data_IF_955865150544
#
_entry.id   IF_955865150544
#
_cell.length_a   1.000
_cell.length_b   1.000
_cell.length_c   1.000
_cell.angle_alpha   90.00
_cell.angle_beta   90.00
_cell.angle_gamma   90.00
#
_symmetry.space_group_name_H-M   'P 1'
#
loop_
_entity.id
_entity.type
_entity.pdbx_description
1 polymer ?
#
# COMPACT_ATOMS: atom_id res chain seq x y z
N UNK A 1 23.47 49.85 -12.67
CA UNK A 1 22.74 49.36 -11.37
C UNK A 1 22.41 47.78 -12.14
N UNK A 2 23.68 47.15 -12.90
CA UNK A 2 22.99 45.74 -13.12
C UNK A 2 23.61 44.91 -12.61
N UNK A 3 24.63 45.22 -11.79
CA UNK A 3 26.25 44.04 -10.99
C UNK A 3 25.03 43.45 -10.00
N UNK A 4 24.66 44.01 -9.28
CA UNK A 4 23.89 43.42 -7.72
C UNK A 4 22.67 42.51 -8.37
N UNK A 5 22.13 42.94 -9.24
CA UNK A 5 20.67 42.09 -9.60
C UNK A 5 21.23 40.75 -10.49
N UNK A 6 22.43 40.48 -11.15
CA UNK A 6 23.08 39.99 -12.00
C UNK A 6 23.56 38.90 -10.39
N UNK A 7 24.18 39.67 -9.15
CA UNK A 7 24.72 38.75 -8.39
C UNK A 7 23.77 37.86 -7.39
N UNK A 8 22.31 38.29 -7.50
CA UNK A 8 21.43 38.09 -6.85
C UNK A 8 20.41 36.88 -7.53
N UNK A 9 20.44 36.97 -9.32
CA UNK A 9 20.01 35.93 -9.76
C UNK A 9 21.09 34.76 -9.95
N UNK A 10 22.02 35.06 -9.65
CA UNK A 10 23.39 34.09 -9.67
C UNK A 10 23.11 33.21 -8.15
N UNK A 11 22.89 33.80 -7.46
CA UNK A 11 22.90 33.61 -5.90
C UNK A 11 21.56 32.73 -5.88
N UNK A 12 20.36 33.27 -6.38
CA UNK A 12 19.50 32.73 -6.14
C UNK A 12 19.11 31.36 -6.96
N UNK A 13 19.73 31.27 -8.39
CA UNK A 13 19.89 29.77 -9.38
C UNK A 13 20.63 28.48 -8.53
N UNK A 14 21.99 29.69 -7.89
CA UNK A 14 22.55 28.22 -7.07
C UNK A 14 21.66 27.84 -5.59
N UNK A 15 21.01 28.45 -5.04
CA UNK A 15 20.28 28.27 -3.75
C UNK A 15 19.26 27.08 -4.17
N UNK A 16 18.48 27.61 -5.81
CA UNK A 16 17.63 26.76 -5.96
C UNK A 16 18.09 25.56 -6.82
N UNK A 17 19.21 25.27 -7.08
CA UNK A 17 19.78 24.15 -7.47
C UNK A 17 20.24 23.11 -6.56
N UNK A 18 20.96 23.77 -5.23
CA UNK A 18 20.71 23.25 -3.88
C UNK A 18 19.54 22.54 -3.19
N UNK A 19 18.98 23.34 -3.20
CA UNK A 19 17.61 22.75 -2.89
C UNK A 19 16.96 21.52 -3.96
N UNK A 20 17.01 21.65 -4.95
CA UNK A 20 16.80 20.76 -5.54
C UNK A 20 17.79 19.09 -5.58
N UNK A 21 19.17 19.78 -5.97
CA UNK A 21 19.99 18.68 -5.29
C UNK A 21 19.54 18.00 -3.82
N UNK A 22 19.47 18.99 -2.80
CA UNK A 22 18.92 18.32 -1.05
C UNK A 22 17.92 17.89 -1.60
N UNK A 23 16.60 18.31 -2.04
CA UNK A 23 15.66 17.96 -1.92
C UNK A 23 15.60 16.02 -2.78
N UNK A 24 16.53 16.21 -3.63
CA UNK A 24 16.80 14.59 -4.55
C UNK A 24 17.58 13.31 -3.54
N UNK A 25 18.04 14.54 -2.74
CA UNK A 25 19.90 13.23 -2.30
C UNK A 25 19.61 13.40 -0.53
N UNK A 26 18.61 14.31 0.00
CA UNK A 26 17.99 14.18 1.58
C UNK A 26 17.55 13.07 2.04
N UNK A 27 16.17 12.53 1.12
CA UNK A 27 15.57 11.41 1.13
C UNK A 27 16.39 10.13 0.92
N UNK A 28 17.40 10.49 0.12
CA UNK A 28 18.30 9.00 -0.36
C UNK A 28 19.54 9.19 1.01
N UNK A 29 20.23 10.07 1.57
CA UNK A 29 21.01 10.37 2.80
C UNK A 29 20.38 10.31 3.84
N UNK A 30 19.19 10.70 4.08
CA UNK A 30 18.47 10.50 5.37
C UNK A 30 17.36 9.70 5.30
N UNK A 31 17.84 8.35 5.40
CA UNK A 31 17.20 6.88 4.98
C UNK A 31 15.27 7.53 5.42
N UNK A 32 14.50 7.28 4.82
CA UNK A 32 13.19 7.43 5.12
C UNK A 32 13.12 7.32 6.39
N UNK A 33 12.44 8.11 7.46
CA UNK A 33 12.56 8.43 8.97
C UNK A 33 12.35 6.59 8.66
N UNK A 34 13.47 6.00 9.94
CA UNK A 34 13.84 5.11 10.33
C UNK A 34 12.76 4.37 10.95
N UNK A 35 11.84 3.59 10.08
CA UNK A 35 10.67 2.66 10.34
C UNK A 35 10.80 2.72 12.22
N UNK A 36 9.85 3.18 13.07
CA UNK A 36 10.46 3.54 13.95
C UNK A 36 9.38 2.02 14.25
N UNK A 37 9.98 0.76 14.80
CA UNK A 37 9.49 -0.93 14.85
C UNK A 37 7.99 -0.05 14.97
N UNK A 38 7.45 -1.04 13.74
CA UNK A 38 5.84 -0.85 13.35
C UNK A 38 5.40 -2.15 14.01
N UNK A 39 5.09 -1.66 15.33
CA UNK A 39 4.58 -3.09 15.94
C UNK A 39 3.83 -3.71 15.21
N UNK A 40 3.83 -4.76 15.53
CA UNK A 40 3.73 -5.86 14.32
C UNK A 40 2.14 -5.82 14.59
N UNK A 41 1.43 -5.81 13.34
CA UNK A 41 -0.25 -4.79 13.77
C UNK A 41 -0.88 -5.90 14.27
N UNK A 42 -0.63 -7.32 13.73
CA UNK A 42 -1.47 -8.45 14.55
C UNK A 42 -1.53 -8.38 16.08
N UNK A 43 0.24 -7.68 16.82
CA UNK A 43 0.10 -8.17 18.14
C UNK A 43 -0.76 -6.50 18.93
N UNK A 44 -0.57 -5.57 17.99
CA UNK A 44 -1.53 -4.90 18.13
C UNK A 44 -2.91 -4.41 18.32
N UNK A 45 -3.31 -5.35 17.08
CA UNK A 45 -4.99 -5.43 17.38
C UNK A 45 -4.86 -6.53 18.67
N UNK A 46 -4.22 -7.64 18.51
CA UNK A 46 -4.01 -8.66 19.54
C UNK A 46 -4.56 -7.76 21.00
N UNK A 47 -3.83 -6.88 21.27
CA UNK A 47 -3.54 -6.18 22.52
C UNK A 47 -4.96 -4.98 22.76
N UNK A 48 -5.05 -4.50 21.73
CA UNK A 48 -6.55 -3.30 21.42
C UNK A 48 -7.85 -3.70 21.47
N UNK A 49 -7.90 -5.63 21.12
CA UNK A 49 -9.35 -5.90 21.44
C UNK A 49 -9.52 -6.80 22.31
N UNK A 50 -7.96 -7.26 22.89
CA UNK A 50 -7.78 -8.04 24.18
C UNK A 50 -8.26 -9.81 23.42
N UNK A 51 -7.65 -10.03 22.45
CA UNK A 51 -7.98 -11.40 21.72
C UNK A 51 -7.02 -12.32 22.30
N UNK A 52 -7.56 -13.71 22.45
CA UNK A 52 -7.32 -14.87 22.80
C UNK A 52 -6.45 -14.88 21.71
N UNK A 53 -5.07 -16.23 22.02
CA UNK A 53 -4.14 -17.05 21.07
C UNK A 53 -5.00 -17.79 20.19
N UNK A 54 -6.31 -18.06 19.74
CA UNK A 54 -7.15 -18.84 18.82
C UNK A 54 -7.70 -17.89 18.24
N UNK A 55 -7.92 -16.59 18.76
CA UNK A 55 -8.16 -15.63 18.01
C UNK A 55 -7.40 -14.97 16.71
N UNK A 56 -6.20 -14.79 17.58
CA UNK A 56 -4.68 -14.25 16.54
C UNK A 56 -4.49 -15.31 16.00
N UNK A 57 -4.35 -16.71 16.00
CA UNK A 57 -4.33 -17.48 14.82
C UNK A 57 -5.02 -17.53 13.56
N UNK A 58 -6.13 -17.26 14.29
CA UNK A 58 -7.29 -16.75 13.36
C UNK A 58 -7.07 -15.56 12.31
N UNK A 59 -6.43 -14.79 12.86
CA UNK A 59 -6.24 -13.59 12.06
C UNK A 59 -4.70 -13.38 11.40
N UNK A 60 -4.20 -14.15 11.89
CA UNK A 60 -2.65 -14.79 10.92
C UNK A 60 -3.23 -15.38 10.09
N UNK A 61 -4.09 -16.61 10.30
CA UNK A 61 -4.12 -17.49 9.14
C UNK A 61 -4.98 -16.42 7.89
N UNK A 62 -5.89 -15.60 8.29
CA UNK A 62 -6.49 -14.45 7.09
C UNK A 62 -5.64 -13.78 6.37
N UNK A 63 -4.72 -13.37 7.23
CA UNK A 63 -3.40 -12.55 7.19
C UNK A 63 -2.66 -13.62 5.48
N UNK A 64 -2.53 -14.70 5.88
CA UNK A 64 -1.65 -15.45 4.88
C UNK A 64 -2.38 -15.75 3.80
N UNK A 65 -3.56 -16.64 4.12
CA UNK A 65 -4.48 -16.68 2.86
C UNK A 65 -4.70 -15.15 2.03
N UNK A 66 -4.79 -14.31 2.25
CA UNK A 66 -4.51 -13.21 1.65
C UNK A 66 -3.54 -12.80 1.00
N UNK A 67 -2.22 -12.96 1.37
CA UNK A 67 -0.93 -13.24 1.12
C UNK A 67 -0.76 -13.92 -0.28
N UNK A 68 -1.37 -15.58 0.12
CA UNK A 68 -1.29 -16.55 -0.88
C UNK A 68 -2.04 -16.18 -2.30
N UNK A 69 -3.27 -15.67 -1.98
CA UNK A 69 -3.51 -15.40 -3.49
C UNK A 69 -3.02 -13.89 -3.86
N UNK A 70 -2.99 -12.84 -3.42
CA UNK A 70 -2.24 -12.23 -3.71
C UNK A 70 -0.75 -12.18 -4.67
N UNK A 71 -0.34 -13.29 -4.32
CA UNK A 71 1.11 -13.84 -4.86
C UNK A 71 0.87 -14.68 -6.09
N UNK A 72 -0.13 -15.43 -5.92
CA UNK A 72 -1.15 -15.88 -7.08
C UNK A 72 -1.31 -15.03 -8.21
N UNK A 73 -2.27 -13.93 -7.72
CA UNK A 73 -2.33 -12.98 -8.94
C UNK A 73 -1.67 -11.91 -9.37
N UNK A 74 -0.19 -11.98 -9.25
CA UNK A 74 0.79 -11.70 -9.89
C UNK A 74 0.74 -10.31 -9.70
N UNK A 75 1.41 -9.91 -8.28
CA UNK A 75 1.35 -8.52 -7.92
C UNK A 75 0.74 -7.51 -8.37
N UNK A 76 -0.09 -6.94 -8.16
CA UNK A 76 -1.24 -5.69 -8.60
C UNK A 76 -0.54 -3.99 -8.67
N UNK A 77 0.96 -4.07 -9.20
CA UNK A 77 1.60 -2.73 -9.27
C UNK A 77 2.20 -3.29 -10.46
N UNK A 78 3.05 -4.14 -10.58
CA UNK A 78 4.18 -4.46 -12.09
C UNK A 78 2.32 -4.54 -13.30
N UNK A 79 2.03 -5.69 -12.77
CA UNK A 79 1.03 -5.52 -14.49
C UNK A 79 0.45 -4.49 -14.87
N UNK A 80 -0.08 -3.88 -14.59
CA UNK A 80 -0.83 -2.69 -14.52
C UNK A 80 0.56 -1.54 -15.48
N UNK A 81 1.33 -1.69 -14.70
CA UNK A 81 2.32 -0.93 -15.67
C UNK A 81 3.44 -1.61 -16.64
N UNK A 82 3.24 -2.65 -16.83
CA UNK A 82 3.13 -3.65 -17.81
C UNK A 82 2.40 -3.61 -19.27
N UNK A 83 1.12 -3.70 -18.70
CA UNK A 83 0.09 -3.61 -19.57
C UNK A 83 0.14 -2.28 -20.45
N UNK A 84 0.47 -1.01 -19.37
CA UNK A 84 0.15 0.14 -20.30
C UNK A 84 1.82 0.51 -20.81
N UNK A 85 2.70 -0.03 -20.81
CA UNK A 85 3.89 -0.03 -21.24
C UNK A 85 3.87 -1.20 -23.01
N UNK A 86 3.13 -2.12 -22.69
CA UNK A 86 2.81 -3.00 -23.81
C UNK A 86 2.25 -2.48 -24.65
N UNK A 87 0.88 -1.62 -24.09
CA UNK A 87 -0.14 -1.13 -25.27
C UNK A 87 0.80 0.36 -26.12
N UNK A 88 1.31 1.17 -25.08
CA UNK A 88 2.59 1.73 -25.82
C UNK A 88 3.73 1.21 -26.72
N UNK A 89 4.38 0.36 -26.52
CA UNK A 89 5.10 -0.57 -27.38
C UNK A 89 4.42 -0.51 -28.73
N UNK A 90 3.24 -1.04 -28.80
CA UNK A 90 2.26 -1.54 -30.02
C UNK A 90 2.82 -0.29 -31.14
N UNK A 91 2.92 -0.87 -32.34
CA UNK A 91 3.14 -0.07 -33.30
C UNK A 91 1.83 0.54 -33.76
N UNK A 92 0.49 -0.30 -33.60
CA UNK A 92 -0.23 0.55 -33.50
C UNK A 92 -1.48 0.54 -32.56
N UNK A 93 -2.02 1.81 -31.82
CA UNK A 93 -2.64 1.70 -30.08
C UNK A 93 -4.18 1.13 -30.47
N UNK A 94 -3.91 -0.02 -30.23
CA UNK A 94 -5.48 -1.06 -30.23
C UNK A 94 -6.10 -0.46 -28.12
N UNK A 95 -7.23 0.14 -28.73
CA UNK A 95 -7.79 0.90 -27.75
C UNK A 95 -8.74 -0.44 -27.00
N UNK A 96 -9.44 -1.13 -27.77
CA UNK A 96 -10.47 -2.02 -27.17
C UNK A 96 -9.52 -3.36 -26.80
N UNK A 97 -8.32 -3.87 -27.21
CA UNK A 97 -7.11 -4.93 -26.56
C UNK A 97 -7.32 -4.40 -24.93
N UNK A 98 -6.33 -2.77 -25.38
CA UNK A 98 -6.45 -3.03 -24.10
C UNK A 98 -7.78 -2.26 -23.09
N UNK A 99 -8.84 -1.87 -23.38
CA UNK A 99 -9.75 -1.63 -22.31
C UNK A 99 -10.38 -3.07 -22.13
N UNK A 100 -10.21 -4.48 -22.66
CA UNK A 100 -10.30 -5.58 -22.24
C UNK A 100 -9.72 -6.04 -21.64
N UNK A 101 -8.28 -6.11 -21.10
CA UNK A 101 -6.94 -6.36 -20.41
C UNK A 101 -7.42 -5.61 -19.18
N UNK A 102 -7.84 -4.55 -19.22
CA UNK A 102 -8.09 -3.46 -18.06
C UNK A 102 -9.50 -3.93 -17.62
N UNK A 103 -10.14 -4.52 -18.06
CA UNK A 103 -11.70 -5.22 -17.54
C UNK A 103 -11.30 -6.32 -17.02
N UNK A 104 -10.28 -7.26 -17.36
CA UNK A 104 -10.57 -8.45 -16.72
C UNK A 104 -9.60 -8.25 -15.49
N UNK A 105 -8.53 -7.64 -15.23
CA UNK A 105 -7.75 -7.16 -14.29
C UNK A 105 -8.30 -6.93 -12.95
N UNK A 106 -9.70 -5.52 -13.81
CA UNK A 106 -10.75 -4.90 -12.97
C UNK A 106 -11.69 -6.23 -11.85
N UNK A 107 -11.91 -7.07 -13.25
CA UNK A 107 -12.59 -8.37 -12.38
C UNK A 107 -12.20 -9.09 -11.35
N UNK A 108 -11.11 -9.40 -11.30
CA UNK A 108 -9.94 -10.03 -10.91
C UNK A 108 -9.80 -9.59 -9.37
N UNK A 109 -9.73 -8.04 -9.21
CA UNK A 109 -9.59 -7.43 -8.01
C UNK A 109 -10.85 -7.15 -7.80
N UNK A 110 -11.75 -6.94 -8.13
CA UNK A 110 -13.14 -6.93 -7.64
C UNK A 110 -13.76 -8.12 -6.87
N UNK A 111 -13.31 -9.53 -7.61
CA UNK A 111 -12.88 -11.14 -7.04
C UNK A 111 -12.50 -10.72 -6.01
N UNK A 112 -11.28 -10.24 -6.09
CA UNK A 112 -10.57 -10.88 -4.46
C UNK A 112 -11.01 -9.38 -3.38
N UNK A 113 -11.29 -8.75 -3.55
CA UNK A 113 -11.98 -8.08 -2.44
C UNK A 113 -13.00 -8.51 -2.08
N UNK A 114 -14.01 -9.08 -2.43
CA UNK A 114 -15.34 -10.01 -2.09
C UNK A 114 -14.97 -11.28 -1.26
N UNK A 115 -14.33 -12.12 -1.94
CA UNK A 115 -13.18 -12.99 -1.21
C UNK A 115 -12.02 -12.33 0.17
N UNK A 116 -12.13 -11.58 0.22
CA UNK A 116 -11.50 -10.81 1.66
C UNK A 116 -12.55 -10.83 2.66
N UNK A 117 -13.52 -9.84 1.88
CA UNK A 117 -14.41 -9.26 2.59
C UNK A 117 -15.64 -10.82 2.94
N UNK A 118 -15.38 -11.43 2.42
CA UNK A 118 -16.52 -13.06 3.19
C UNK A 118 -15.09 -13.67 4.01
N UNK A 119 -13.99 -13.71 3.91
CA UNK A 119 -13.03 -14.49 5.02
C UNK A 119 -12.89 -13.32 6.04
N UNK A 120 -13.16 -11.87 6.07
CA UNK A 120 -12.93 -11.27 6.97
C UNK A 120 -14.21 -11.07 8.10
N UNK A 121 -15.53 -11.42 7.30
CA UNK A 121 -16.45 -11.89 7.95
C UNK A 121 -16.57 -12.61 8.87
N UNK A 122 -16.26 -13.95 8.26
CA UNK A 122 -15.84 -15.16 8.88
C UNK A 122 -14.64 -15.22 10.44
N UNK A 123 -13.92 -14.78 10.38
CA UNK A 123 -13.54 -14.07 11.48
C UNK A 123 -14.60 -13.46 12.45
N UNK A 124 -14.91 -12.13 11.85
CA UNK A 124 -15.42 -11.44 13.21
C UNK A 124 -16.34 -12.21 13.47
N UNK A 125 -17.66 -13.07 12.72
CA UNK A 125 -18.56 -14.10 13.38
C UNK A 125 -17.74 -14.58 14.63
N UNK A 126 -16.85 -14.88 15.21
CA UNK A 126 -15.59 -15.45 15.83
C UNK A 126 -15.40 -14.78 16.98
N UNK A 127 -15.78 -13.84 16.66
CA UNK A 127 -15.40 -12.45 17.65
C UNK A 127 -16.55 -12.20 18.90
N UNK A 128 -16.38 -12.39 19.98
CA UNK A 128 -17.86 -11.67 20.88
C UNK A 128 -18.02 -10.21 20.51
N UNK A 129 -19.26 -9.77 21.13
CA UNK A 129 -19.92 -8.58 20.61
C UNK A 129 -19.00 -7.59 20.49
N UNK A 130 -18.46 -7.55 21.69
CA UNK A 130 -17.68 -6.25 22.09
C UNK A 130 -16.49 -5.98 21.39
N UNK A 131 -15.31 -7.08 21.12
CA UNK A 131 -14.38 -7.13 20.30
C UNK A 131 -14.72 -7.14 19.16
N UNK A 132 -15.83 -7.61 18.42
CA UNK A 132 -16.55 -7.20 17.17
C UNK A 132 -16.79 -5.85 17.32
N UNK A 133 -17.56 -4.66 18.18
CA UNK A 133 -17.89 -3.65 18.37
C UNK A 133 -16.43 -2.72 18.30
N UNK A 134 -15.64 -3.22 18.87
CA UNK A 134 -14.43 -2.16 19.08
C UNK A 134 -13.82 -2.25 17.85
N UNK A 135 -13.25 -3.46 16.87
CA UNK A 135 -13.00 -3.70 15.56
C UNK A 135 -13.44 -2.91 14.68
N UNK A 136 -14.65 -2.88 14.55
CA UNK A 136 -15.40 -1.90 13.37
C UNK A 136 -15.53 -0.59 13.61
N UNK A 137 -15.34 -0.39 15.17
CA UNK A 137 -15.06 1.06 15.00
C UNK A 137 -13.37 1.38 14.90
N UNK A 138 -12.31 0.80 15.04
CA UNK A 138 -11.14 0.89 14.67
C UNK A 138 -11.35 0.28 13.04
N UNK A 139 -11.59 0.02 12.38
CA UNK A 139 -12.04 -0.07 11.18
C UNK A 139 -12.49 1.12 10.54
N UNK A 140 -12.75 2.23 10.99
CA UNK A 140 -13.04 3.47 10.59
C UNK A 140 -12.42 3.95 9.97
N UNK A 141 -10.98 3.52 10.61
CA UNK A 141 -9.82 4.38 10.94
C UNK A 141 -9.15 4.49 9.37
N UNK A 142 -8.49 5.51 8.77
CA UNK A 142 -8.27 5.18 7.30
C UNK A 142 -6.57 4.96 7.85
N UNK A 143 -6.48 3.47 6.96
CA UNK A 143 -5.33 2.57 6.97
C UNK A 143 -5.41 1.80 7.61
N UNK A 144 -6.22 1.23 8.83
CA UNK A 144 -6.21 0.72 9.92
C UNK A 144 -6.52 -1.02 9.26
N UNK A 145 -7.48 -0.73 8.29
CA UNK A 145 -7.65 -2.41 7.74
C UNK A 145 -6.35 -2.33 6.32
N UNK A 146 -5.90 -1.51 5.89
CA UNK A 146 -4.92 -1.79 5.23
C UNK A 146 -3.76 -2.12 5.42
N UNK A 147 -3.33 -1.73 7.30
CA UNK A 147 -2.43 -1.91 7.70
C UNK A 147 -2.24 -3.48 8.31
N UNK A 148 -3.21 -3.58 8.43
CA UNK A 148 -3.91 -5.24 9.37
C UNK A 148 -4.02 -6.47 8.15
N UNK A 149 -4.45 -6.22 7.16
CA UNK A 149 -4.44 -7.16 6.11
C UNK A 149 -3.45 -7.07 4.87
N UNK A 150 -2.45 -6.36 4.63
CA UNK A 150 -1.57 -6.36 3.74
C UNK A 150 -0.44 -5.09 4.60
N UNK A 151 0.48 -6.25 5.57
CA UNK A 151 1.80 -6.17 5.67
C UNK A 151 2.46 -5.67 4.50
N UNK A 152 3.21 -4.02 4.29
CA UNK A 152 3.98 -4.05 3.45
C UNK A 152 5.29 -5.06 3.12
N UNK A 153 5.95 -5.62 2.66
CA UNK A 153 7.21 -6.59 2.73
C UNK A 153 8.06 -5.84 2.93
N UNK A 154 8.69 -6.71 4.53
CA UNK A 154 9.62 -5.64 5.40
C UNK A 154 10.66 -5.80 3.83
N UNK A 155 11.25 -4.77 3.81
CA UNK A 155 12.35 -4.78 2.86
C UNK A 155 13.60 -5.41 3.49
N UNK A 156 13.87 -6.50 3.42
CA UNK A 156 15.14 -7.48 3.79
C UNK A 156 16.16 -6.81 3.07
#
# INVERSE_FOLDING_TARGET
MSKRLSWFLLAASVALNLFFLAGLVYPQLIGKPASMMTEDPVAAAAKDFGLDARQVAGLEALRQSIAERRAAAGGGSSGFRTLMIEALQAPVFDRASLETRLNERRQERDGMVLDMMEELHGYLAGLSPDQKAAFLERSRERGFLRALLWPQPERR
#
